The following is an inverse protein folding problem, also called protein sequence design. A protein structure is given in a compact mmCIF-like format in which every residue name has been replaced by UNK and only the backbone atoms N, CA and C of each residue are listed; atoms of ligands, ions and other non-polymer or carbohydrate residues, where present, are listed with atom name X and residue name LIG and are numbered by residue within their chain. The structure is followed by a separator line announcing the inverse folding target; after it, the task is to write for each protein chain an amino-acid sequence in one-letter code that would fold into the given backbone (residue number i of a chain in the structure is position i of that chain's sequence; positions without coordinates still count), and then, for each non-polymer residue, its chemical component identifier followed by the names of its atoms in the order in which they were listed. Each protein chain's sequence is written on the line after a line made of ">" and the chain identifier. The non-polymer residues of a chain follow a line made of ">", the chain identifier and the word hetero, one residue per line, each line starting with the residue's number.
data_IF_525382700472
#
_entry.id   IF_525382700472
#
_cell.length_a   1.000
_cell.length_b   1.000
_cell.length_c   1.000
_cell.angle_alpha   90.00
_cell.angle_beta   90.00
_cell.angle_gamma   90.00
#
_symmetry.space_group_name_H-M   'P 1'
#
loop_
_entity.id
_entity.type
_entity.pdbx_description
1 polymer ?
#
# COMPACT_ATOMS: atom_id res chain seq x y z
N UNK A 1 11.36 15.75 -11.71
CA UNK A 1 11.28 16.25 -10.36
C UNK A 1 12.23 15.07 -9.09
N UNK A 2 13.14 16.52 -9.03
CA UNK A 2 14.13 15.87 -7.51
C UNK A 2 13.29 15.64 -6.36
N UNK A 3 13.00 13.90 -6.45
CA UNK A 3 12.29 13.40 -4.91
C UNK A 3 13.52 13.38 -4.36
N UNK A 4 12.92 13.86 -3.10
CA UNK A 4 14.00 13.77 -1.85
C UNK A 4 13.11 12.58 -1.10
N UNK A 5 13.49 10.81 -0.85
CA UNK A 5 12.95 10.10 -0.59
C UNK A 5 13.50 9.78 0.85
N UNK A 6 14.27 10.67 2.12
CA UNK A 6 14.33 10.75 3.13
C UNK A 6 13.32 11.30 3.62
N UNK A 7 12.18 12.02 3.27
CA UNK A 7 11.50 12.38 3.62
C UNK A 7 10.30 11.32 3.92
N UNK A 8 10.01 10.43 3.14
CA UNK A 8 8.56 9.60 3.26
C UNK A 8 9.08 8.95 4.49
N UNK A 9 7.74 8.51 5.14
CA UNK A 9 7.53 8.15 6.37
C UNK A 9 6.64 6.65 6.43
N UNK A 10 5.96 6.32 5.29
CA UNK A 10 5.22 5.30 5.29
C UNK A 10 4.71 5.00 3.65
N UNK A 11 4.63 3.81 3.35
CA UNK A 11 4.05 3.01 2.25
C UNK A 11 2.60 2.34 2.32
N UNK A 12 1.44 3.22 1.53
CA UNK A 12 0.36 2.04 1.64
C UNK A 12 -0.18 1.75 0.23
N UNK A 13 -0.53 0.58 0.40
CA UNK A 13 -0.49 -0.34 -1.26
C UNK A 13 -2.02 -0.71 -1.24
N UNK A 14 -2.80 -0.38 -2.84
CA UNK A 14 -4.42 -1.44 -2.71
C UNK A 14 -4.36 -2.28 -4.16
N UNK A 15 -4.53 -3.27 -3.69
CA UNK A 15 -4.77 -4.47 -4.65
C UNK A 15 -5.92 -5.49 -5.08
N UNK A 16 -6.50 -5.75 -5.72
CA UNK A 16 -7.68 -6.75 -5.73
C UNK A 16 -7.16 -7.88 -6.78
N UNK A 17 -7.63 -8.23 -7.59
CA UNK A 17 -7.58 -9.33 -8.93
C UNK A 17 -5.85 -9.51 -9.53
N UNK A 18 -5.26 -10.58 -9.27
CA UNK A 18 -3.80 -10.61 -9.65
C UNK A 18 -3.52 -9.77 -8.55
N UNK A 19 -4.13 -9.21 -7.38
CA UNK A 19 -2.80 -8.44 -6.49
C UNK A 19 -2.10 -9.33 -5.48
N UNK A 20 -2.45 -10.38 -5.45
CA UNK A 20 -1.63 -11.64 -4.43
C UNK A 20 -0.20 -11.76 -5.40
N UNK A 21 -0.21 -12.11 -6.59
CA UNK A 21 1.02 -12.26 -7.41
C UNK A 21 1.64 -11.50 -7.59
N UNK A 22 1.24 -10.31 -7.85
CA UNK A 22 1.94 -8.68 -7.77
C UNK A 22 2.37 -8.52 -6.50
N UNK A 23 1.89 -8.50 -5.11
CA UNK A 23 2.59 -8.54 -3.41
C UNK A 23 3.22 -9.29 -3.60
N UNK A 24 3.00 -10.29 -3.74
CA UNK A 24 4.37 -11.60 -3.21
C UNK A 24 5.70 -11.20 -4.27
N UNK A 25 5.71 -10.84 -5.35
CA UNK A 25 7.04 -10.55 -6.38
C UNK A 25 7.77 -9.31 -5.34
N UNK A 26 6.34 -7.95 -5.15
CA UNK A 26 7.81 -6.96 -3.83
C UNK A 26 7.45 -7.36 -2.91
N UNK A 27 6.79 -8.04 -2.40
CA UNK A 27 7.51 -8.06 -0.66
C UNK A 27 8.28 -9.03 -0.38
N UNK A 28 8.48 -10.37 -1.37
CA UNK A 28 9.67 -10.99 -1.01
C UNK A 28 11.17 -10.43 -1.85
N UNK A 29 10.51 -9.29 -2.08
CA UNK A 29 12.12 -8.76 -2.48
C UNK A 29 12.76 -7.72 -1.29
N UNK A 30 11.87 -7.16 -0.35
CA UNK A 30 11.92 -6.42 0.61
C UNK A 30 13.01 -7.01 1.85
N UNK A 31 14.47 -6.15 1.78
CA UNK A 31 14.82 -6.89 2.61
C UNK A 31 14.59 -6.51 4.20
N UNK A 32 14.73 -7.15 5.37
CA UNK A 32 13.99 -6.91 6.91
C UNK A 32 14.72 -5.35 7.59
N UNK A 33 15.78 -5.18 7.01
CA UNK A 33 16.28 -3.96 7.15
C UNK A 33 15.51 -2.78 6.32
N UNK A 34 14.02 -3.14 5.71
CA UNK A 34 13.36 -1.57 4.93
C UNK A 34 12.67 -0.67 5.77
N UNK A 35 13.07 0.61 5.69
CA UNK A 35 12.82 1.53 6.54
C UNK A 35 11.33 2.15 6.87
N UNK A 36 10.76 1.74 6.12
CA UNK A 36 9.22 2.37 6.38
C UNK A 36 8.19 1.07 6.78
N UNK A 37 7.42 1.16 7.28
CA UNK A 37 6.15 0.25 7.67
C UNK A 37 5.53 0.41 5.62
N UNK A 38 5.05 -0.87 5.40
CA UNK A 38 4.04 -1.06 4.23
C UNK A 38 2.39 -1.72 4.96
N UNK A 39 1.77 -0.64 4.30
CA UNK A 39 0.24 -1.37 4.39
C UNK A 39 -0.82 -1.50 3.77
N UNK A 40 -0.83 -2.38 3.91
CA UNK A 40 -1.75 -2.83 2.03
C UNK A 40 -3.39 -3.97 2.44
N UNK A 41 -4.20 -3.06 1.49
CA UNK A 41 -5.32 -3.29 1.14
C UNK A 41 -5.20 -4.20 0.60
N UNK A 42 -5.45 -5.85 0.41
CA UNK A 42 -5.28 -6.82 -0.90
C UNK A 42 -7.56 -7.09 -0.68
N UNK A 43 -8.32 -6.59 -1.55
CA UNK A 43 -9.58 -6.93 -1.57
C UNK A 43 -9.54 -8.63 -1.46
N UNK A 44 -10.62 -9.09 -0.51
CA UNK A 44 -10.53 -10.32 -0.41
C UNK A 44 -12.13 -10.71 0.18
N UNK A 45 -12.61 -11.76 -0.07
CA UNK A 45 -14.21 -12.07 0.83
C UNK A 45 -14.04 -11.58 2.20
N UNK A 46 -14.95 -11.73 2.78
CA UNK A 46 -14.89 -11.25 4.17
C UNK A 46 -15.05 -12.88 5.25
N UNK A 47 -14.74 -13.67 4.56
CA UNK A 47 -14.47 -15.45 5.23
C UNK A 47 -13.58 -15.83 4.76
N UNK A 48 -12.37 -15.05 3.99
CA UNK A 48 -11.06 -15.45 3.90
C UNK A 48 -10.49 -16.00 4.23
N UNK A 49 -9.61 -17.07 4.42
CA UNK A 49 -8.66 -17.16 5.41
C UNK A 49 -7.58 -16.83 5.02
N UNK A 50 -6.76 -16.13 6.43
CA UNK A 50 -5.56 -15.63 6.37
C UNK A 50 -4.91 -16.48 6.21
N UNK A 51 -4.44 -17.72 6.22
CA UNK A 51 -3.28 -18.71 5.91
C UNK A 51 -2.59 -18.36 4.94
N UNK A 52 -2.77 -17.19 3.77
CA UNK A 52 -2.05 -16.82 2.87
C UNK A 52 -0.71 -15.36 3.47
N UNK A 53 -1.58 -14.80 4.39
CA UNK A 53 -0.46 -14.04 5.03
C UNK A 53 0.61 -14.36 5.73
N UNK A 54 0.15 -16.17 6.68
CA UNK A 54 1.12 -16.78 7.41
C UNK A 54 1.91 -17.50 5.69
N UNK A 55 1.34 -17.67 4.86
CA UNK A 55 2.67 -18.09 3.69
C UNK A 55 3.16 -17.10 3.66
N UNK A 56 2.84 -16.23 3.20
CA UNK A 56 3.82 -14.99 2.48
C UNK A 56 4.87 -14.51 3.74
N UNK A 57 4.41 -14.39 5.34
CA UNK A 57 5.25 -14.22 6.19
C UNK A 57 6.76 -15.29 5.97
N UNK A 58 5.98 -16.65 6.16
CA UNK A 58 7.08 -17.99 6.29
C UNK A 58 8.14 -17.82 5.04
N UNK A 59 8.18 -17.14 3.90
CA UNK A 59 8.66 -17.29 2.41
C UNK A 59 9.63 -15.65 2.51
N UNK A 60 8.63 -14.50 3.06
CA UNK A 60 9.58 -12.90 3.09
C UNK A 60 10.50 -13.13 4.13
N UNK A 61 11.47 -12.09 3.83
CA UNK A 61 12.68 -11.66 4.82
C UNK A 61 12.37 -10.62 4.99
N UNK A 62 11.73 -9.94 5.14
CA UNK A 62 10.85 -8.53 6.00
C UNK A 62 9.50 -9.17 6.31
N UNK A 63 9.69 -8.75 7.90
CA UNK A 63 8.31 -9.57 8.62
C UNK A 63 6.75 -9.13 7.91
N UNK A 64 6.01 -9.63 8.20
CA UNK A 64 4.72 -9.90 7.47
C UNK A 64 3.53 -10.38 8.38
N UNK A 65 2.77 -9.27 8.96
CA UNK A 65 1.30 -9.54 9.50
C UNK A 65 0.48 -8.62 9.31
N UNK A 66 -0.58 -9.68 9.71
CA UNK A 66 -2.10 -8.80 9.58
C UNK A 66 -2.09 -7.23 10.59
N UNK A 67 -2.48 -6.57 10.53
CA UNK A 67 -2.28 -4.99 11.18
C UNK A 67 -3.21 -5.35 12.60
N UNK A 68 -3.01 -4.99 13.82
CA UNK A 68 -4.00 -4.82 15.23
C UNK A 68 -4.66 -3.43 15.91
N UNK A 69 -5.61 -3.77 16.03
CA UNK A 69 -5.92 -2.36 15.97
C UNK A 69 -5.09 -2.07 17.66
N UNK A 70 -4.64 -0.47 17.29
CA UNK A 70 -3.58 0.26 19.08
C UNK A 70 -2.21 0.15 18.65
N UNK A 71 -2.10 -0.84 17.67
CA UNK A 71 -0.65 -0.43 17.22
C UNK A 71 -0.27 0.36 16.18
N UNK A 72 0.97 0.68 16.46
CA UNK A 72 1.83 1.67 15.65
C UNK A 72 2.37 0.97 14.53
N UNK A 73 2.21 1.64 13.51
CA UNK A 73 3.01 1.17 12.19
C UNK A 73 4.53 1.60 12.33
N UNK A 74 5.40 0.38 12.09
CA UNK A 74 6.54 0.45 12.19
C UNK A 74 7.55 -0.27 11.33
N UNK A 75 8.65 0.43 11.12
CA UNK A 75 9.42 -0.04 9.89
C UNK A 75 9.91 -1.25 9.60
N UNK A 76 10.38 -1.90 8.78
CA UNK A 76 10.52 -3.21 8.78
C UNK A 76 9.15 -4.37 8.69
N UNK A 77 8.39 -3.70 8.63
CA UNK A 77 6.85 -4.44 8.74
C UNK A 77 6.07 -4.26 7.49
N UNK A 78 5.49 -5.04 7.26
CA UNK A 78 4.49 -5.70 5.94
C UNK A 78 2.85 -5.64 6.44
N UNK A 79 2.06 -4.89 6.81
CA UNK A 79 1.04 -5.24 7.51
C UNK A 79 -0.20 -5.05 6.16
N UNK A 80 -1.13 -5.97 6.59
CA UNK A 80 -2.16 -6.56 5.66
C UNK A 80 -3.98 -6.21 6.33
N UNK A 81 -4.22 -5.46 5.74
CA UNK A 81 -6.08 -4.91 6.34
C UNK A 81 -6.62 -6.28 6.37
N UNK A 82 -7.34 -6.64 7.84
CA UNK A 82 -7.89 -7.57 8.50
C UNK A 82 -9.26 -7.77 7.37
N UNK A 83 -9.70 -9.00 6.61
CA UNK A 83 -10.94 -9.32 6.39
C UNK A 83 -11.68 -8.82 6.77
N UNK A 84 -13.11 -8.16 6.19
CA UNK A 84 -14.31 -7.73 7.25
C UNK A 84 -14.27 -6.20 7.44
N UNK A 85 -13.49 -5.91 7.44
CA UNK A 85 -13.47 -4.69 8.07
C UNK A 85 -12.15 -3.55 7.25
N UNK A 86 -12.62 -2.24 7.44
CA UNK A 86 -11.73 -1.17 7.64
C UNK A 86 -10.18 -1.11 8.11
N UNK A 87 -9.32 -0.97 7.49
CA UNK A 87 -7.90 -0.26 7.93
C UNK A 87 -7.86 0.75 7.97
N UNK A 88 -7.76 1.71 9.17
CA UNK A 88 -7.50 3.17 9.25
C UNK A 88 -6.20 3.09 9.91
N UNK A 89 -5.71 4.76 9.58
CA UNK A 89 -3.91 5.34 10.22
C UNK A 89 -4.55 6.33 11.04
N UNK A 90 -4.54 6.27 12.10
CA UNK A 90 -4.54 7.62 13.24
C UNK A 90 -3.51 8.24 13.09
N UNK A 91 -3.99 9.87 13.89
CA UNK A 91 -3.13 10.82 13.15
C UNK A 91 -1.66 10.52 13.96
N UNK A 92 -1.68 9.95 15.26
CA UNK A 92 -0.89 9.26 16.26
C UNK A 92 0.70 8.49 15.10
N UNK A 93 -0.10 7.57 14.26
CA UNK A 93 0.15 6.48 13.39
C UNK A 93 0.14 4.99 14.06
N UNK A 94 -1.46 4.95 14.59
CA UNK A 94 -1.59 3.93 15.54
C UNK A 94 -2.96 3.34 14.15
N UNK A 95 -3.11 1.91 13.95
CA UNK A 95 -4.28 1.37 13.34
C UNK A 95 -5.54 1.43 14.17
N UNK A 96 -6.62 1.79 13.69
CA UNK A 96 -8.08 1.37 13.95
C UNK A 96 -8.36 0.31 13.03
N UNK A 97 -10.06 -0.37 13.26
CA UNK A 97 -10.52 -1.10 12.65
C UNK A 97 -12.05 -0.63 12.95
N UNK A 98 -12.39 -0.41 11.67
CA UNK A 98 -14.17 -0.21 11.90
C UNK A 98 -15.11 -0.94 10.52
N UNK A 99 -16.35 -1.04 11.27
CA UNK A 99 -17.25 -1.31 10.18
C UNK A 99 -18.43 -0.91 9.41
N UNK A 100 -17.37 0.46 8.99
CA UNK A 100 -18.52 1.69 8.63
C UNK A 100 -19.09 0.83 6.94
N UNK A 101 -19.76 1.39 6.80
CA UNK A 101 -20.35 1.18 5.42
C UNK A 101 -19.24 0.85 4.08
N UNK A 102 -19.17 -0.21 3.23
CA UNK A 102 -18.34 -0.76 2.29
C UNK A 102 -18.27 0.44 1.07
N UNK A 103 -17.43 0.98 0.75
CA UNK A 103 -17.09 2.20 -0.27
C UNK A 103 -16.64 1.36 -1.16
N UNK A 104 -16.87 1.52 -2.33
CA UNK A 104 -16.91 1.19 -3.69
C UNK A 104 -16.88 -0.71 -3.55
N UNK A 105 -18.15 -1.04 -2.86
CA UNK A 105 -18.74 -2.35 -2.75
C UNK A 105 -17.77 -2.96 -2.01
N UNK A 106 -16.52 -2.61 -1.42
CA UNK A 106 -15.67 -3.53 -0.72
C UNK A 106 -15.43 -3.13 0.31
N UNK A 107 -14.65 -3.72 1.31
CA UNK A 107 -14.78 -3.59 3.06
C UNK A 107 -13.58 -4.90 3.32
N UNK A 108 -12.21 -4.93 3.60
CA UNK A 108 -11.80 -3.63 3.41
C UNK A 108 -11.37 -2.82 2.08
N UNK A 109 -11.47 -1.34 2.08
CA UNK A 109 -11.71 -0.65 0.98
C UNK A 109 -10.00 0.20 0.91
N UNK A 110 -9.82 0.71 0.11
CA UNK A 110 -8.61 0.69 -0.44
C UNK A 110 -8.04 2.56 -0.22
N UNK A 111 -9.25 3.23 -0.65
CA UNK A 111 -9.85 4.72 -0.77
C UNK A 111 -9.67 5.01 1.19
N UNK A 112 -10.39 4.69 1.76
CA UNK A 112 -10.49 4.38 3.25
C UNK A 112 -9.12 4.26 3.82
N UNK A 113 -8.56 3.32 3.27
CA UNK A 113 -6.89 3.27 4.11
C UNK A 113 -6.30 5.09 3.38
N UNK A 114 -6.16 5.06 1.79
CA UNK A 114 -5.24 6.09 1.47
C UNK A 114 -5.71 7.24 2.31
N UNK A 115 -7.11 7.47 2.46
CA UNK A 115 -7.57 8.46 2.99
C UNK A 115 -7.02 8.78 4.53
N UNK A 116 -7.37 8.22 5.46
CA UNK A 116 -6.76 8.27 6.45
C UNK A 116 -4.99 8.45 6.96
N UNK A 117 -4.58 7.33 6.05
CA UNK A 117 -2.95 7.29 6.09
C UNK A 117 -2.89 8.73 5.61
N UNK A 118 -3.27 9.65 4.63
CA UNK A 118 -3.26 10.90 4.27
C UNK A 118 -3.11 11.93 5.09
N UNK A 119 -4.22 12.05 6.30
CA UNK A 119 -4.01 12.59 7.06
C UNK A 119 -3.42 12.20 8.11
N UNK A 120 -2.41 11.07 8.52
CA UNK A 120 -1.44 10.74 9.65
C UNK A 120 -0.12 11.16 8.87
N UNK A 121 0.10 11.08 7.76
CA UNK A 121 1.39 11.36 7.11
C UNK A 121 1.58 12.52 6.15
N UNK A 122 0.28 12.96 5.55
CA UNK A 122 0.64 13.68 4.78
C UNK A 122 1.60 13.62 3.62
N UNK A 123 2.45 15.06 3.14
CA UNK A 123 3.77 14.76 2.15
C UNK A 123 4.64 13.84 2.32
N UNK A 124 4.47 13.22 3.46
CA UNK A 124 5.55 11.90 3.34
C UNK A 124 5.30 10.84 3.29
N UNK A 125 3.77 10.49 2.62
CA UNK A 125 3.14 9.32 2.42
C UNK A 125 3.71 8.73 1.10
N UNK A 126 3.84 7.67 0.52
CA UNK A 126 3.88 7.10 -0.77
C UNK A 126 2.45 6.25 -0.78
N UNK A 127 1.76 6.14 -2.37
CA UNK A 127 0.32 5.50 -2.56
C UNK A 127 1.02 4.90 -3.47
N UNK A 128 0.50 3.35 -3.63
CA UNK A 128 1.03 2.57 -4.65
C UNK A 128 -0.34 1.88 -4.96
N UNK A 129 -1.52 2.29 -6.10
CA UNK A 129 -2.57 1.49 -6.72
C UNK A 129 -1.75 0.14 -7.82
N UNK A 130 -2.07 -0.66 -7.65
CA UNK A 130 -1.74 -2.27 -8.31
C UNK A 130 -3.22 -2.61 -9.27
N UNK A 131 -3.31 -3.94 -9.61
CA UNK A 131 -4.03 -4.20 -10.20
C UNK A 131 -5.50 -5.15 -9.46
N UNK A 132 -6.21 -4.39 -10.78
CA UNK A 132 -7.80 -5.02 -9.90
C UNK A 132 -8.75 -4.40 -10.90
N UNK A 133 -9.95 -4.84 -10.35
CA UNK A 133 -11.45 -4.90 -11.51
C UNK A 133 -12.34 -3.72 -10.77
N UNK A 134 -11.72 -2.94 -9.71
CA UNK A 134 -12.77 -1.80 -9.78
C UNK A 134 -11.95 -0.61 -9.65
N UNK A 135 -12.84 0.37 -9.07
CA UNK A 135 -12.09 1.87 -9.19
C UNK A 135 -11.45 2.40 -7.82
N UNK A 136 -11.28 1.79 -6.87
CA UNK A 136 -10.95 1.41 -5.64
C UNK A 136 -9.65 2.26 -5.42
N UNK A 137 -9.22 3.10 -4.43
CA UNK A 137 -7.89 3.66 -4.40
C UNK A 137 -7.40 4.70 -5.56
N UNK A 138 -8.48 5.01 -6.26
CA UNK A 138 -8.02 6.09 -7.33
C UNK A 138 -8.39 7.22 -6.38
N UNK A 139 -9.22 7.74 -5.87
CA UNK A 139 -9.58 8.76 -4.92
C UNK A 139 -8.39 8.75 -3.63
N UNK A 140 -8.39 7.88 -2.81
CA UNK A 140 -7.32 8.27 -1.82
C UNK A 140 -6.04 8.52 -2.60
N UNK A 141 -5.47 7.85 -3.57
CA UNK A 141 -4.02 8.12 -4.44
C UNK A 141 -4.36 9.59 -4.67
N UNK A 142 -5.37 10.27 -5.20
CA UNK A 142 -5.01 11.79 -5.52
C UNK A 142 -5.25 12.33 -4.40
N UNK A 143 -6.01 12.20 -3.28
CA UNK A 143 -6.14 12.68 -1.84
C UNK A 143 -3.98 12.79 -1.32
N UNK A 144 -3.61 11.62 -1.63
CA UNK A 144 -1.91 11.42 -0.98
C UNK A 144 -1.26 12.52 -2.36
N UNK A 145 -1.11 12.46 -3.45
CA UNK A 145 -0.74 13.19 -4.63
C UNK A 145 -1.09 14.95 -4.55
N UNK A 146 -2.09 15.30 -3.60
CA UNK A 146 -2.51 16.60 -3.24
C UNK A 146 -1.82 17.30 -2.10
N UNK A 147 -1.85 16.14 -0.99
CA UNK A 147 -1.24 16.85 -0.07
C UNK A 147 0.11 16.16 0.39
N UNK A 148 0.84 16.46 -1.68
CA UNK A 148 2.38 16.45 -1.58
C UNK A 148 3.22 15.05 -1.54
N UNK A 149 2.38 14.27 -1.53
CA UNK A 149 2.99 12.51 -0.94
C UNK A 149 3.47 12.27 -2.02
N UNK A 150 3.96 10.90 -2.55
CA UNK A 150 4.08 10.49 -3.98
C UNK A 150 2.89 9.63 -4.16
N UNK A 151 3.03 9.65 -5.58
CA UNK A 151 1.52 8.65 -6.02
C UNK A 151 2.09 7.69 -7.71
N UNK A 152 2.10 6.31 -7.37
CA UNK A 152 2.56 5.49 -7.80
C UNK A 152 1.03 4.62 -8.47
N UNK A 153 1.37 3.99 -9.55
CA UNK A 153 0.27 3.19 -9.81
C UNK A 153 1.17 2.14 -11.05
N UNK A 154 0.67 0.98 -10.88
CA UNK A 154 0.96 -0.45 -11.92
C UNK A 154 0.77 0.22 -13.49
N UNK A 155 1.57 -0.21 -14.12
CA UNK A 155 1.46 -0.27 -15.95
C UNK A 155 0.16 -1.13 -16.09
N UNK A 156 -1.14 -0.89 -16.52
CA UNK A 156 -2.07 -1.37 -17.11
C UNK A 156 -2.05 -2.42 -17.51
N UNK A 157 -0.72 -2.10 -18.77
CA UNK A 157 -0.82 -3.74 -19.67
C UNK A 157 -0.43 -4.65 -18.99
N UNK A 158 0.27 -4.56 -17.93
CA UNK A 158 1.14 -5.25 -17.10
C UNK A 158 0.41 -5.98 -15.88
N UNK A 159 -0.97 -4.98 -15.64
CA UNK A 159 -1.76 -5.77 -14.73
C UNK A 159 -2.81 -6.95 -15.15
N UNK A 160 -2.82 -8.05 -14.34
CA UNK A 160 -3.99 -9.05 -14.59
C UNK A 160 -4.94 -8.73 -14.79
N UNK A 161 -5.76 -7.69 -14.00
CA UNK A 161 -6.56 -6.75 -13.67
C UNK A 161 -6.55 -5.10 -14.57
N UNK A 162 -6.44 -4.49 -15.49
CA UNK A 162 -5.79 -2.87 -15.73
C UNK A 162 -7.14 -1.99 -15.03
N UNK A 163 -8.25 -2.68 -15.15
CA UNK A 163 -9.45 -1.21 -14.22
C UNK A 163 -9.15 -0.71 -13.35
N UNK A 164 -8.21 -0.79 -12.66
CA UNK A 164 -7.77 -0.02 -11.19
C UNK A 164 -6.72 0.30 -11.22
N UNK A 165 -5.89 0.22 -12.02
CA UNK A 165 -4.02 0.85 -12.42
C UNK A 165 -4.77 1.89 -13.49
N UNK A 166 -6.17 1.91 -14.46
CA UNK A 166 -6.50 2.90 -15.62
C UNK A 166 -7.65 3.96 -14.58
N UNK A 167 -8.46 3.34 -13.33
CA UNK A 167 -8.91 4.12 -12.56
C UNK A 167 -8.12 6.02 -11.91
N UNK A 168 -6.97 4.64 -11.36
CA UNK A 168 -6.34 5.81 -10.33
C UNK A 168 -5.30 6.64 -11.45
N UNK A 169 -5.08 5.92 -12.67
CA UNK A 169 -4.07 7.42 -13.75
C UNK A 169 -5.02 8.19 -14.11
N UNK A 170 -6.12 7.96 -14.15
CA UNK A 170 -6.91 9.09 -14.73
C UNK A 170 -7.36 9.96 -13.58
N UNK A 171 -7.56 10.06 -12.43
CA UNK A 171 -8.31 10.90 -11.09
C UNK A 171 -6.74 10.92 -10.62
N UNK A 172 -5.73 10.41 -10.31
CA UNK A 172 -4.96 11.29 -9.55
C UNK A 172 -3.66 11.30 -10.31
N UNK A 173 -3.54 11.42 -11.66
CA UNK A 173 -2.15 11.87 -12.64
C UNK A 173 -1.14 11.51 -11.82
N UNK A 174 -0.68 10.08 -11.57
CA UNK A 174 0.25 9.84 -10.81
C UNK A 174 1.75 10.40 -11.38
N UNK A 175 2.45 10.56 -10.17
CA UNK A 175 3.94 10.28 -10.45
C UNK A 175 4.57 9.49 -11.57
N UNK A 176 4.02 8.56 -11.28
CA UNK A 176 5.06 6.89 -12.32
C UNK A 176 4.07 6.28 -11.92
N UNK A 177 4.04 5.87 -13.55
CA UNK A 177 3.44 4.40 -13.91
C UNK A 177 4.35 3.48 -14.32
N UNK A 178 4.50 2.27 -13.45
CA UNK A 178 5.81 1.38 -13.43
C UNK A 178 5.06 0.40 -13.46
N UNK A 179 5.87 -1.37 -13.87
CA UNK A 179 6.02 -2.46 -13.72
C UNK A 179 5.77 -2.64 -12.56
N UNK A 180 5.83 -4.04 -12.14
CA UNK A 180 5.97 -4.28 -10.54
C UNK A 180 8.04 -4.58 -9.85
N UNK A 181 8.01 -4.65 -11.32
CA UNK A 181 9.85 -4.85 -11.40
C UNK A 181 10.23 -3.69 -10.99
N UNK A 182 9.54 -2.52 -11.57
CA UNK A 182 10.24 -1.07 -11.67
C UNK A 182 10.01 -0.15 -10.46
N UNK A 183 9.12 -1.13 -9.28
CA UNK A 183 8.13 -0.25 -8.35
C UNK A 183 9.18 -1.24 -7.48
N UNK A 184 9.62 -2.09 -7.67
CA UNK A 184 10.66 -3.19 -6.10
C UNK A 184 11.92 -2.58 -6.44
N UNK A 185 12.20 -2.48 -7.37
CA UNK A 185 13.86 -1.66 -7.34
C UNK A 185 13.81 -0.40 -6.84
N UNK A 186 12.71 0.49 -7.40
CA UNK A 186 12.63 2.00 -6.96
C UNK A 186 12.49 2.01 -5.51
N UNK A 187 12.04 1.23 -4.51
CA UNK A 187 11.61 1.06 -3.39
C UNK A 187 13.09 0.36 -2.37
N UNK A 188 13.53 -0.13 -2.93
CA UNK A 188 14.88 -1.00 -2.70
C UNK A 188 16.02 0.46 -2.64
N UNK A 189 16.27 0.58 -3.78
CA UNK A 189 17.12 1.52 -4.53
C UNK A 189 17.38 2.56 -3.46
N UNK A 190 16.12 3.64 -3.44
CA UNK A 190 16.27 4.59 -2.84
C UNK A 190 15.99 4.40 -0.97
N UNK A 191 15.09 3.67 -0.95
CA UNK A 191 14.98 3.67 0.70
C UNK A 191 16.04 2.50 1.65
N UNK A 192 16.47 2.14 1.38
CA UNK A 192 17.19 0.91 2.01
C UNK A 192 19.11 1.53 1.44
N UNK A 193 19.45 2.08 0.18
CA UNK A 193 20.45 3.17 0.33
C UNK A 193 20.52 4.34 0.65
N UNK A 194 19.90 4.62 1.73
CA UNK A 194 19.82 6.26 2.36
C UNK A 194 20.82 6.14 3.61
N UNK A 195 21.58 6.61 3.73
CA UNK A 195 22.47 6.06 5.09
C UNK A 195 21.68 6.66 6.29
N UNK A 196 21.65 5.81 7.15
CA UNK A 196 21.23 5.79 8.47
C UNK A 196 22.31 6.97 9.15
N UNK A 197 21.67 8.55 9.09
CA UNK A 197 22.73 9.93 9.82
C UNK A 197 22.51 9.69 11.00
N UNK A 198 23.25 9.06 11.85
CA UNK A 198 23.63 8.83 13.48
C UNK A 198 23.25 9.62 14.18
#
# INVERSE_FOLDING_TARGET
>A
MNITWTKYQAIVMGASAGGLKAIRQLVYALPASFPLPVIIVQHIATDSSLRWITSINNQAIIHVKEANIGEKAQGGIVYFAPPGYHLLVETNCTFTLTLDERVNYARPSIDVLFETATDAWKHKLIGIVLTGSNQDGAYGLSLIKEAGGLAIVQKPEEAESPEMPQAAIRRANPHWILSIQEITDLLITNLVSSPTVN
#
